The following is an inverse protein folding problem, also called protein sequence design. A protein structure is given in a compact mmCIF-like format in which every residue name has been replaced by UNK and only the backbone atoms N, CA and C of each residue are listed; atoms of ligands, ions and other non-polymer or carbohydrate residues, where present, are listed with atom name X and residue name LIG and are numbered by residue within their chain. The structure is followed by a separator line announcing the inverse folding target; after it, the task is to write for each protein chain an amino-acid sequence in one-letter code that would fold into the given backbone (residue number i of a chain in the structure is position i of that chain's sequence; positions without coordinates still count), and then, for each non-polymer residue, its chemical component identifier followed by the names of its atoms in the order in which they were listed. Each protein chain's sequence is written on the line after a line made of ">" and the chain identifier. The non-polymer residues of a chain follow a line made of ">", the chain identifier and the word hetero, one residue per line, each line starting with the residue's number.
data_IF_533453938684
#
_entry.id   IF_533453938684
#
_cell.length_a   1.000
_cell.length_b   1.000
_cell.length_c   1.000
_cell.angle_alpha   90.00
_cell.angle_beta   90.00
_cell.angle_gamma   90.00
#
_symmetry.space_group_name_H-M   'P 1'
#
loop_
_entity.id
_entity.type
_entity.pdbx_description
1 polymer ?
#
# COMPACT_ATOMS: atom_id res chain seq x y z
N UNK A 1 10.13 -36.37 -11.08
CA UNK A 1 11.55 -36.27 -10.31
C UNK A 1 11.79 -34.56 -10.72
N UNK A 2 10.92 -33.61 -11.06
CA UNK A 2 11.48 -32.16 -10.84
C UNK A 2 10.48 -31.38 -9.84
N UNK A 3 9.17 -32.31 -9.09
CA UNK A 3 8.92 -31.78 -7.79
C UNK A 3 9.72 -31.71 -6.68
N UNK A 4 10.84 -32.69 -6.55
CA UNK A 4 11.39 -33.02 -5.38
C UNK A 4 12.49 -31.60 -4.82
N UNK A 5 12.83 -31.38 -6.41
CA UNK A 5 13.71 -30.18 -6.15
C UNK A 5 13.12 -28.80 -5.94
N UNK A 6 11.78 -28.72 -5.91
CA UNK A 6 11.24 -27.68 -5.20
C UNK A 6 11.32 -27.79 -3.49
N UNK A 7 10.67 -28.97 -3.61
CA UNK A 7 10.66 -29.14 -2.07
C UNK A 7 11.47 -28.77 -1.09
N UNK A 8 12.77 -29.53 -1.94
CA UNK A 8 13.98 -28.91 -1.28
C UNK A 8 14.63 -27.95 -1.03
N UNK A 9 14.39 -27.18 -2.26
CA UNK A 9 15.20 -25.58 -1.90
C UNK A 9 13.96 -24.53 -0.91
N UNK A 10 12.56 -25.04 -0.49
CA UNK A 10 11.49 -24.54 0.29
C UNK A 10 12.20 -25.54 1.95
N UNK A 11 12.17 -26.85 2.21
CA UNK A 11 13.08 -26.91 3.16
C UNK A 11 14.62 -26.62 3.53
N UNK A 12 15.52 -25.83 2.58
CA UNK A 12 16.14 -25.12 2.69
C UNK A 12 16.34 -23.69 3.21
N UNK A 13 14.95 -23.07 2.53
CA UNK A 13 14.52 -21.62 2.96
C UNK A 13 14.24 -21.57 4.62
N UNK A 14 13.73 -23.21 4.84
CA UNK A 14 13.11 -23.04 6.29
C UNK A 14 14.15 -22.94 7.12
N UNK A 15 15.24 -23.58 7.06
CA UNK A 15 16.21 -23.83 8.15
C UNK A 15 17.26 -22.65 8.26
N UNK A 16 17.17 -21.18 6.97
CA UNK A 16 18.11 -20.48 7.46
C UNK A 16 17.59 -19.57 8.33
N UNK A 17 16.37 -19.12 8.46
CA UNK A 17 15.41 -18.52 9.58
C UNK A 17 14.63 -18.62 10.53
N UNK A 18 14.24 -20.19 10.31
CA UNK A 18 13.18 -20.94 11.33
C UNK A 18 11.71 -20.75 11.49
N UNK A 19 11.52 -19.80 10.61
CA UNK A 19 9.65 -19.31 10.36
C UNK A 19 9.50 -19.54 8.89
N UNK A 20 8.79 -20.33 8.75
CA UNK A 20 7.80 -20.49 7.24
C UNK A 20 7.66 -19.41 6.67
N UNK A 21 7.54 -19.52 5.14
CA UNK A 21 7.54 -18.03 4.66
C UNK A 21 5.82 -17.55 4.68
N UNK A 22 5.12 -18.88 4.94
CA UNK A 22 3.96 -18.28 4.83
C UNK A 22 3.65 -17.99 6.48
N UNK A 23 4.31 -18.75 7.13
CA UNK A 23 4.34 -18.36 8.85
C UNK A 23 4.84 -17.07 9.50
N UNK A 24 5.46 -16.74 8.48
CA UNK A 24 6.02 -14.95 8.30
C UNK A 24 4.93 -14.03 7.90
N UNK A 25 4.89 -14.74 6.34
CA UNK A 25 2.92 -13.13 6.19
C UNK A 25 2.50 -13.51 6.78
N UNK A 26 1.72 -14.14 7.57
CA UNK A 26 1.06 -14.23 8.23
C UNK A 26 1.43 -13.37 9.88
N UNK A 27 2.90 -13.76 10.12
CA UNK A 27 2.81 -13.23 11.55
C UNK A 27 2.77 -11.77 12.04
N UNK A 28 2.74 -10.83 10.90
CA UNK A 28 2.36 -9.29 10.90
C UNK A 28 0.58 -9.34 11.55
N UNK A 29 0.21 -10.31 10.82
CA UNK A 29 -1.27 -10.71 11.21
C UNK A 29 -1.59 -10.98 12.58
N UNK A 30 -1.31 -11.92 12.99
CA UNK A 30 -0.63 -13.26 14.10
C UNK A 30 -0.38 -12.18 15.50
N UNK A 31 0.89 -11.47 15.68
CA UNK A 31 1.79 -10.78 16.51
C UNK A 31 2.35 -9.91 15.63
N UNK A 32 1.89 -8.79 15.66
CA UNK A 32 2.30 -7.61 15.55
C UNK A 32 3.88 -7.29 15.97
N UNK A 33 3.36 -6.78 17.39
CA UNK A 33 4.28 -6.49 18.31
C UNK A 33 5.62 -7.28 18.12
N UNK A 34 5.52 -8.54 18.37
CA UNK A 34 7.03 -9.18 18.43
C UNK A 34 7.51 -9.11 17.04
N UNK A 35 7.28 -9.18 15.71
CA UNK A 35 7.83 -8.80 14.35
C UNK A 35 8.83 -7.66 14.74
N UNK A 36 7.45 -6.49 15.11
CA UNK A 36 7.76 -5.17 14.78
C UNK A 36 9.38 -4.90 16.13
N UNK A 37 8.96 -5.56 17.24
CA UNK A 37 10.64 -5.43 18.05
C UNK A 37 11.60 -6.18 17.33
N UNK A 38 11.33 -7.15 16.36
CA UNK A 38 12.61 -8.31 16.02
C UNK A 38 12.99 -7.00 14.69
N UNK A 39 12.07 -6.57 14.25
CA UNK A 39 12.69 -5.86 12.70
C UNK A 39 13.38 -4.53 13.00
N UNK A 40 13.13 -3.81 14.41
CA UNK A 40 13.57 -2.89 14.69
C UNK A 40 14.76 -3.28 15.65
N UNK A 41 15.25 -4.34 15.74
CA UNK A 41 16.52 -4.34 16.51
C UNK A 41 17.80 -5.37 15.07
N UNK A 42 16.89 -5.44 13.69
CA UNK A 42 17.85 -5.54 12.96
C UNK A 42 18.43 -4.50 12.03
N UNK A 43 19.50 -4.10 12.46
CA UNK A 43 20.07 -2.47 11.63
C UNK A 43 19.42 -2.25 10.09
N UNK A 44 19.46 -3.49 9.27
CA UNK A 44 18.98 -3.28 7.84
C UNK A 44 17.39 -3.04 7.71
N UNK A 45 16.76 -3.12 8.24
CA UNK A 45 15.32 -3.44 8.14
C UNK A 45 15.34 -2.07 8.79
N UNK A 46 15.59 -1.41 9.58
CA UNK A 46 15.46 0.06 9.71
C UNK A 46 15.30 1.02 8.66
N UNK A 47 15.89 0.76 8.01
CA UNK A 47 15.89 1.42 6.73
C UNK A 47 14.43 1.51 5.97
N UNK A 48 13.91 0.43 5.81
CA UNK A 48 12.53 -0.51 5.31
C UNK A 48 11.49 0.22 6.25
N UNK A 49 11.67 0.41 7.42
CA UNK A 49 10.80 0.71 8.69
C UNK A 49 10.69 2.22 8.58
N UNK A 50 11.98 3.29 8.36
CA UNK A 50 11.88 4.60 7.77
C UNK A 50 10.77 4.65 6.42
N UNK A 51 11.08 3.85 5.62
CA UNK A 51 10.37 4.55 4.70
C UNK A 51 9.28 3.92 4.39
N UNK A 52 8.70 3.02 4.90
CA UNK A 52 7.25 2.51 5.42
C UNK A 52 6.56 3.92 6.14
N UNK A 53 6.90 4.04 7.03
CA UNK A 53 6.82 5.68 8.39
C UNK A 53 6.39 6.34 7.24
N UNK A 54 7.82 7.33 6.70
CA UNK A 54 7.74 8.00 5.91
C UNK A 54 6.15 8.11 5.02
N UNK A 55 6.30 6.96 4.14
CA UNK A 55 4.79 6.91 3.22
C UNK A 55 3.45 6.70 4.15
N UNK A 56 3.53 6.34 5.02
CA UNK A 56 2.35 6.10 5.93
C UNK A 56 1.89 7.32 6.30
N UNK A 57 3.38 8.33 6.96
CA UNK A 57 2.65 10.06 7.54
C UNK A 57 2.49 10.40 6.10
N UNK A 58 2.72 10.60 4.97
CA UNK A 58 2.65 11.46 4.01
C UNK A 58 1.11 11.04 3.44
N UNK A 59 0.88 9.37 3.64
CA UNK A 59 -0.57 9.23 3.24
C UNK A 59 -1.49 9.45 4.34
N UNK A 60 -1.54 9.76 5.55
CA UNK A 60 -2.06 10.47 6.30
C UNK A 60 -2.54 11.93 6.48
N UNK A 61 -1.19 12.36 6.07
CA UNK A 61 -1.82 13.71 5.93
C UNK A 61 -2.67 14.16 4.72
N UNK A 62 -2.27 13.70 3.85
CA UNK A 62 -2.67 13.75 2.14
C UNK A 62 -4.23 13.16 3.22
N UNK A 63 -4.93 12.02 3.50
CA UNK A 63 -6.01 11.87 4.08
C UNK A 63 -6.63 12.39 4.81
N UNK A 64 -6.22 13.45 5.73
CA UNK A 64 -6.58 14.18 6.54
C UNK A 64 -6.86 15.53 6.35
N UNK A 65 -6.38 15.80 4.94
CA UNK A 65 -6.51 17.54 3.84
C UNK A 65 -7.69 17.02 3.43
N UNK A 66 -7.65 16.13 2.79
CA UNK A 66 -8.96 15.49 1.78
C UNK A 66 -9.82 15.57 2.81
N UNK A 67 -9.99 14.93 3.50
CA UNK A 67 -11.00 14.72 4.62
C UNK A 67 -11.70 16.09 5.63
N UNK A 68 -10.58 17.46 5.87
CA UNK A 68 -11.38 18.40 5.92
C UNK A 68 -12.13 18.81 5.09
N UNK A 69 -12.22 18.92 3.93
CA UNK A 69 -13.31 19.42 2.81
C UNK A 69 -14.40 18.88 2.52
N UNK A 70 -14.40 17.82 3.13
CA UNK A 70 -15.84 16.73 3.26
C UNK A 70 -16.72 17.50 4.47
N UNK A 71 -17.47 17.93 3.85
CA UNK A 71 -19.07 17.66 4.89
C UNK A 71 -19.65 16.86 4.95
N UNK A 72 -20.09 15.96 6.04
CA UNK A 72 -20.94 15.17 6.21
C UNK A 72 -22.45 15.88 6.90
N UNK A 73 -23.63 15.67 5.83
CA UNK A 73 -24.95 15.80 6.43
C UNK A 73 -26.14 14.48 6.69
N UNK A 74 -26.42 14.24 7.92
CA UNK A 74 -27.21 13.57 7.66
C UNK A 74 -28.73 13.94 7.94
N UNK A 75 -29.36 13.11 7.60
CA UNK A 75 -30.87 13.36 7.10
C UNK A 75 -31.78 12.22 7.25
N UNK A 76 -32.76 12.29 7.89
CA UNK A 76 -33.87 10.87 8.38
C UNK A 76 -33.33 10.31 9.25
N UNK A 77 -33.05 11.51 10.25
CA UNK A 77 -32.37 10.39 11.54
C UNK A 77 -33.50 9.65 12.31
N UNK A 78 -33.58 8.37 12.77
CA UNK A 78 -33.82 7.21 13.82
C UNK A 78 -34.67 8.22 14.97
N UNK A 79 -35.87 8.36 15.49
CA UNK A 79 -36.36 9.35 17.17
C UNK A 79 -35.23 8.73 17.58
N UNK A 80 -34.67 9.65 18.90
CA UNK A 80 -33.53 9.25 19.91
C UNK A 80 -32.43 9.52 19.54
N UNK A 81 -31.86 10.00 18.13
CA UNK A 81 -30.58 10.12 17.58
C UNK A 81 -30.22 11.23 17.62
N UNK A 82 -29.43 11.87 18.29
CA UNK A 82 -28.85 13.59 18.23
C UNK A 82 -27.51 13.38 16.78
N UNK A 83 -28.03 14.23 16.15
CA UNK A 83 -26.74 14.71 14.93
C UNK A 83 -25.42 15.35 15.69
N UNK A 84 -25.58 16.19 16.51
CA UNK A 84 -24.01 16.21 17.33
C UNK A 84 -23.24 15.34 17.76
N UNK A 85 -23.81 13.97 18.42
CA UNK A 85 -23.19 12.57 18.57
C UNK A 85 -22.53 12.13 17.25
N UNK A 86 -23.42 11.86 16.23
CA UNK A 86 -22.54 11.71 15.12
C UNK A 86 -21.28 12.50 14.75
N UNK A 87 -22.22 13.37 14.54
CA UNK A 87 -21.15 14.64 13.74
C UNK A 87 -19.20 14.66 14.89
N UNK A 88 -19.52 14.08 16.38
CA UNK A 88 -18.63 14.25 17.06
C UNK A 88 -17.83 12.90 17.39
N UNK A 89 -18.40 11.76 16.85
CA UNK A 89 -17.61 10.47 16.35
C UNK A 89 -17.41 10.22 14.98
N UNK A 90 -17.88 10.95 13.96
CA UNK A 90 -17.22 11.26 12.82
C UNK A 90 -15.41 11.44 13.10
N UNK A 91 -15.77 13.13 13.89
CA UNK A 91 -14.29 13.84 13.96
C UNK A 91 -13.09 13.17 14.80
N UNK A 92 -13.77 12.21 15.54
CA UNK A 92 -12.78 11.33 16.03
C UNK A 92 -12.13 10.00 15.21
N UNK A 93 -12.79 9.48 14.33
CA UNK A 93 -12.42 8.77 13.25
C UNK A 93 -11.77 9.53 11.80
N UNK A 94 -12.57 10.57 11.88
CA UNK A 94 -11.46 11.87 10.97
C UNK A 94 -10.46 12.37 11.05
N UNK A 95 -10.19 12.22 12.62
CA UNK A 95 -9.07 13.04 13.38
C UNK A 95 -7.83 12.76 12.64
N UNK A 96 -6.78 13.38 12.93
CA UNK A 96 -5.46 12.83 12.42
C UNK A 96 -4.85 11.85 12.85
N UNK A 97 -5.03 11.43 14.24
CA UNK A 97 -4.59 10.15 15.01
C UNK A 97 -4.69 8.90 14.58
N UNK A 98 -6.32 9.10 14.85
CA UNK A 98 -6.99 7.47 13.85
C UNK A 98 -6.65 7.33 12.62
N UNK A 99 -6.44 8.49 11.44
CA UNK A 99 -6.50 8.58 10.24
C UNK A 99 -4.50 8.03 10.08
N UNK A 100 -3.81 8.31 10.77
CA UNK A 100 -2.75 8.00 10.77
C UNK A 100 -2.32 6.81 11.68
N UNK A 101 -3.16 6.58 12.41
CA UNK A 101 -2.46 4.94 13.00
C UNK A 101 -2.95 3.97 12.09
N UNK A 102 -4.28 4.05 11.11
CA UNK A 102 -4.80 2.88 10.48
C UNK A 102 -4.15 3.00 8.89
N UNK A 103 -3.98 4.44 8.63
CA UNK A 103 -2.85 4.42 7.60
C UNK A 103 -1.39 3.87 7.61
N UNK A 104 -1.29 4.57 8.92
CA UNK A 104 0.36 3.55 9.57
C UNK A 104 0.32 1.78 9.31
N UNK A 105 -0.73 1.40 10.20
CA UNK A 105 -0.95 -0.19 9.79
C UNK A 105 -0.82 -0.78 8.65
N UNK A 106 -1.95 -0.04 8.11
CA UNK A 106 -2.56 -0.98 6.35
C UNK A 106 -1.05 -0.30 5.96
N UNK A 107 -0.42 0.84 6.00
CA UNK A 107 0.64 1.14 4.62
C UNK A 107 1.62 -0.03 4.86
N UNK A 108 2.38 -0.46 6.37
CA UNK A 108 3.25 -1.23 6.79
C UNK A 108 2.40 -2.96 6.30
N UNK A 109 1.25 -3.23 6.64
CA UNK A 109 1.07 -4.67 5.62
C UNK A 109 0.96 -4.83 4.44
N UNK A 110 0.82 -3.19 3.57
CA UNK A 110 0.96 -3.69 2.53
C UNK A 110 2.17 -3.46 1.96
N UNK A 111 3.30 -2.63 2.33
CA UNK A 111 4.68 -2.63 1.99
C UNK A 111 4.88 -3.65 2.39
N UNK A 112 4.74 -5.12 3.44
CA UNK A 112 5.32 -6.04 3.69
C UNK A 112 4.74 -6.92 2.87
N UNK A 113 3.54 -7.17 2.30
CA UNK A 113 3.45 -7.66 1.23
C UNK A 113 3.90 -7.77 -0.08
N UNK A 114 4.59 -6.35 -0.32
CA UNK A 114 4.64 -6.29 -1.47
C UNK A 114 6.54 -6.47 -1.81
N UNK A 115 7.05 -6.16 -0.41
CA UNK A 115 8.30 -6.66 -0.87
C UNK A 115 8.82 -8.24 -0.46
N UNK A 116 7.59 -8.83 0.20
CA UNK A 116 7.89 -10.32 0.19
C UNK A 116 7.22 -10.99 -1.06
N UNK A 117 6.28 -10.24 -2.31
CA UNK A 117 5.88 -10.44 -3.70
C UNK A 117 7.30 -10.28 -4.43
N UNK A 118 7.88 -9.31 -3.82
CA UNK A 118 9.25 -8.99 -4.92
C UNK A 118 10.10 -9.69 -4.55
N UNK A 119 10.51 -10.65 -3.18
CA UNK A 119 11.37 -11.64 -2.51
C UNK A 119 10.68 -12.89 -3.73
N UNK A 120 9.90 -13.44 -3.79
CA UNK A 120 9.05 -14.89 -4.40
C UNK A 120 9.53 -14.16 -6.17
N UNK A 121 8.78 -13.24 -6.78
CA UNK A 121 9.11 -13.50 -7.62
C UNK A 121 10.85 -13.10 -8.60
N UNK A 122 11.52 -12.42 -7.44
CA UNK A 122 13.07 -12.90 -8.02
C UNK A 122 13.81 -14.02 -7.95
N UNK A 123 13.12 -14.92 -6.49
CA UNK A 123 13.55 -16.10 -6.57
C UNK A 123 12.92 -17.01 -7.72
N UNK A 124 11.97 -16.81 -7.89
CA UNK A 124 11.27 -17.57 -9.17
C UNK A 124 11.87 -17.41 -10.44
N UNK A 125 12.61 -15.83 -10.86
CA UNK A 125 13.41 -15.67 -12.10
C UNK A 125 14.59 -16.25 -11.49
N UNK A 126 14.87 -17.14 -10.63
CA UNK A 126 16.23 -17.89 -10.57
C UNK A 126 17.22 -17.39 -10.01
N UNK A 127 16.70 -15.52 -9.04
CA UNK A 127 17.84 -15.17 -8.24
C UNK A 127 18.59 -15.97 -7.36
N UNK A 128 19.43 -15.49 -6.94
CA UNK A 128 20.57 -15.97 -5.44
C UNK A 128 19.86 -15.74 -4.24
N UNK A 129 19.47 -16.94 -3.19
CA UNK A 129 19.21 -17.33 -2.15
C UNK A 129 19.57 -15.66 -1.56
N UNK A 130 18.95 -14.72 -0.97
CA UNK A 130 18.96 -13.71 0.06
C UNK A 130 18.42 -13.73 1.10
N UNK A 131 18.41 -12.94 1.96
CA UNK A 131 17.31 -13.03 3.29
C UNK A 131 16.29 -11.62 2.99
N UNK A 132 14.49 -12.75 3.23
CA UNK A 132 13.92 -11.09 3.25
C UNK A 132 13.91 -10.04 3.48
N UNK A 133 15.16 -9.96 5.21
CA UNK A 133 15.36 -8.88 5.61
C UNK A 133 15.87 -8.09 4.50
N UNK A 134 17.30 -8.55 3.83
CA UNK A 134 18.01 -7.65 2.85
C UNK A 134 17.17 -7.24 1.82
N UNK A 135 16.11 -7.96 1.35
CA UNK A 135 15.08 -7.65 0.09
C UNK A 135 14.30 -6.57 0.09
N UNK A 136 13.89 -6.56 1.65
CA UNK A 136 12.81 -5.72 2.22
C UNK A 136 13.74 -4.12 2.55
N UNK A 137 14.93 -4.26 3.31
CA UNK A 137 15.69 -2.95 3.13
C UNK A 137 15.73 -2.47 1.46
N UNK A 138 16.12 -3.51 0.57
CA UNK A 138 16.17 -3.06 -0.73
C UNK A 138 15.06 -2.19 -1.50
N UNK A 139 13.81 -2.89 -1.08
CA UNK A 139 12.93 -2.59 -1.45
C UNK A 139 12.50 -1.34 -0.55
N UNK A 140 12.79 -1.02 0.17
CA UNK A 140 12.16 0.15 0.69
C UNK A 140 12.56 1.62 -0.21
N UNK A 141 13.99 2.01 -0.86
CA UNK A 141 13.80 3.04 -2.30
C UNK A 141 12.63 2.49 -3.06
N UNK A 142 12.21 1.49 -3.23
CA UNK A 142 11.44 1.31 -4.14
C UNK A 142 9.68 1.90 -3.91
N UNK A 143 9.74 1.59 -2.52
CA UNK A 143 8.25 1.75 -1.47
C UNK A 143 8.21 3.19 -1.22
N UNK A 144 9.67 4.21 -1.70
CA UNK A 144 9.60 5.40 -1.15
C UNK A 144 9.20 6.26 -2.56
N UNK A 145 9.31 5.68 -3.57
CA UNK A 145 8.08 6.11 -4.96
C UNK A 145 6.68 6.08 -4.40
N UNK A 146 6.10 5.06 -3.68
CA UNK A 146 4.80 4.72 -3.67
C UNK A 146 4.19 6.22 -2.51
N UNK A 147 5.40 7.17 -2.07
CA UNK A 147 5.16 8.21 -0.54
C UNK A 147 4.64 9.41 -1.71
N UNK A 148 5.76 9.74 -3.12
CA UNK A 148 5.90 10.62 -3.97
C UNK A 148 4.64 10.20 -4.70
N UNK A 149 3.95 8.99 -5.23
CA UNK A 149 3.05 9.27 -5.90
C UNK A 149 1.89 9.66 -4.90
N UNK A 150 1.51 9.31 -3.90
CA UNK A 150 0.72 9.75 -3.13
C UNK A 150 0.50 10.75 -2.75
N UNK A 151 1.84 11.71 -2.69
CA UNK A 151 1.87 12.96 -2.48
C UNK A 151 1.33 14.05 -3.69
N UNK A 152 1.57 13.68 -5.06
CA UNK A 152 0.91 13.75 -6.32
C UNK A 152 -0.41 13.53 -6.11
N UNK A 153 -1.05 12.47 -6.28
CA UNK A 153 -2.27 12.01 -5.77
C UNK A 153 -3.20 13.00 -5.33
N UNK A 154 -2.53 13.15 -4.04
CA UNK A 154 -3.27 14.15 -3.14
C UNK A 154 -3.34 15.53 -3.48
N UNK A 155 -2.25 16.33 -4.39
CA UNK A 155 -2.01 17.61 -4.66
C UNK A 155 -3.08 17.74 -5.97
N UNK A 156 -2.89 16.72 -6.69
CA UNK A 156 -4.20 16.63 -8.16
C UNK A 156 -5.51 16.60 -7.63
N UNK A 157 -5.62 15.78 -6.69
CA UNK A 157 -7.28 15.87 -5.95
C UNK A 157 -7.47 17.11 -5.28
N UNK A 158 -6.76 17.66 -4.52
CA UNK A 158 -6.85 18.43 -3.96
C UNK A 158 -7.14 20.14 -4.93
N UNK A 159 -6.35 19.81 -6.24
CA UNK A 159 -6.72 20.74 -7.28
C UNK A 159 -8.10 20.62 -8.13
N UNK A 160 -8.56 19.11 -8.06
CA UNK A 160 -9.58 19.07 -8.76
C UNK A 160 -11.34 19.08 -8.01
N UNK A 161 -10.60 19.17 -6.74
CA UNK A 161 -12.20 18.70 -5.55
C UNK A 161 -12.64 20.80 -5.72
N UNK A 162 -13.65 20.86 -5.32
CA UNK A 162 -14.05 21.85 -4.58
C UNK A 162 -13.38 21.92 -2.95
N UNK A 163 -13.76 23.19 -2.69
CA UNK A 163 -13.30 23.49 -1.10
C UNK A 163 -14.04 23.14 -0.30
N UNK A 164 -15.17 22.66 -1.09
CA UNK A 164 -16.21 22.11 0.24
C UNK A 164 -16.75 20.85 -0.72
N UNK A 165 -16.97 19.73 -0.02
CA UNK A 165 -17.74 18.88 -0.78
C UNK A 165 -19.08 18.11 0.10
N UNK A 166 -20.15 18.48 -0.20
CA UNK A 166 -21.24 18.01 0.80
C UNK A 166 -21.90 16.58 0.57
N UNK A 167 -21.29 15.50 1.58
CA UNK A 167 -22.02 14.23 1.20
C UNK A 167 -23.42 13.96 1.98
N UNK A 168 -24.63 13.91 1.73
CA UNK A 168 -25.98 13.65 2.30
C UNK A 168 -25.94 12.43 2.68
N UNK A 169 -26.21 11.90 4.09
CA UNK A 169 -26.34 10.70 4.16
C UNK A 169 -27.58 10.72 4.50
N UNK A 170 -28.63 9.69 3.58
CA UNK A 170 -29.52 9.14 4.83
C UNK A 170 -29.73 7.88 5.51
N UNK A 171 -30.32 8.40 6.41
CA UNK A 171 -29.70 6.96 7.42
C UNK A 171 -30.93 5.91 7.67
N UNK A 172 -32.02 6.39 6.58
CA UNK A 172 -33.44 5.32 6.63
C UNK A 172 -32.86 4.28 5.54
N UNK A 173 -31.78 4.73 4.96
CA UNK A 173 -31.46 4.29 3.79
C UNK A 173 -29.70 4.20 3.37
N UNK A 174 -28.70 3.66 4.42
CA UNK A 174 -27.66 4.34 4.33
C UNK A 174 -26.55 3.84 3.29
N UNK A 175 -27.31 3.29 1.96
CA UNK A 175 -26.77 2.54 0.55
C UNK A 175 -27.18 3.78 -0.05
N UNK A 176 -28.03 4.73 0.15
CA UNK A 176 -28.89 6.21 -0.81
C UNK A 176 -26.99 6.48 -1.21
N UNK A 177 -26.46 7.44 -0.19
CA UNK A 177 -25.16 8.24 -0.38
C UNK A 177 -25.22 7.66 -1.47
N UNK A 178 -25.57 9.13 -3.25
CA UNK A 178 -25.36 8.85 -4.37
C UNK A 178 -23.74 8.90 -4.41
N UNK A 179 -22.79 7.64 -3.99
CA UNK A 179 -21.89 7.46 -4.66
C UNK A 179 -21.11 7.63 -5.89
N UNK A 180 -22.51 7.33 -6.99
CA UNK A 180 -21.82 7.90 -8.07
C UNK A 180 -21.54 9.44 -8.63
N UNK A 181 -22.18 10.06 -7.97
CA UNK A 181 -22.31 11.86 -8.14
C UNK A 181 -20.42 12.28 -7.44
N UNK A 182 -20.46 11.97 -6.69
CA UNK A 182 -19.04 11.80 -6.25
C UNK A 182 -17.67 11.19 -6.33
N UNK A 183 -17.98 9.50 -6.86
CA UNK A 183 -17.26 8.99 -7.88
C UNK A 183 -16.82 9.54 -8.78
N UNK A 184 -17.41 10.56 -9.75
CA UNK A 184 -17.24 11.26 -11.02
C UNK A 184 -15.52 12.24 -10.80
N UNK A 185 -15.93 12.81 -9.31
CA UNK A 185 -15.47 14.12 -9.08
C UNK A 185 -13.69 13.04 -8.37
N UNK A 186 -13.54 11.64 -8.22
CA UNK A 186 -12.38 11.47 -8.14
C UNK A 186 -11.64 10.56 -9.41
N UNK A 187 -12.13 11.04 -10.33
CA UNK A 187 -12.09 10.12 -11.59
C UNK A 187 -10.46 10.94 -11.68
N UNK A 188 -9.55 9.64 -12.15
CA UNK A 188 -7.69 9.92 -12.48
C UNK A 188 -8.09 11.15 -13.38
N UNK A 189 -6.98 12.30 -13.50
CA UNK A 189 -6.91 13.47 -14.31
C UNK A 189 -5.95 13.06 -15.68
N UNK A 190 -5.54 13.34 -16.48
CA UNK A 190 -5.07 13.25 -17.46
C UNK A 190 -3.29 13.23 -17.01
N UNK A 191 -3.11 14.73 -15.80
CA UNK A 191 -2.20 14.74 -15.03
C UNK A 191 -1.98 13.25 -14.17
N UNK A 192 -3.12 13.16 -13.35
CA UNK A 192 -2.41 11.88 -12.35
C UNK A 192 -2.17 11.22 -13.54
N UNK A 193 -2.74 10.50 -14.21
CA UNK A 193 -2.30 9.34 -15.06
C UNK A 193 -0.69 9.75 -15.85
N UNK A 194 -0.51 10.60 -16.14
CA UNK A 194 0.78 10.95 -16.78
C UNK A 194 2.49 10.59 -15.46
N UNK A 195 1.81 11.89 -14.52
CA UNK A 195 2.45 11.85 -13.04
C UNK A 195 2.39 9.49 -12.91
N UNK A 196 1.79 8.92 -12.86
CA UNK A 196 1.31 7.60 -12.45
C UNK A 196 2.66 7.04 -13.29
N UNK A 197 2.50 6.70 -14.30
CA UNK A 197 3.00 6.52 -15.60
C UNK A 197 4.75 6.78 -15.43
N UNK A 198 4.92 7.61 -15.14
CA UNK A 198 6.86 8.79 -14.70
C UNK A 198 6.78 7.74 -13.68
N UNK A 199 5.87 7.47 -12.56
CA UNK A 199 6.33 6.72 -11.40
C UNK A 199 6.28 5.11 -11.50
N UNK A 200 5.61 4.89 -12.36
CA UNK A 200 5.86 3.38 -12.55
C UNK A 200 7.04 3.10 -13.78
N UNK A 201 7.40 4.04 -14.14
CA UNK A 201 9.21 3.96 -14.91
C UNK A 201 9.86 3.97 -14.17
N UNK A 202 10.15 4.81 -13.34
CA UNK A 202 10.76 4.56 -11.83
C UNK A 202 11.02 3.61 -10.96
N UNK A 203 9.41 3.13 -10.57
CA UNK A 203 9.52 1.42 -9.99
C UNK A 203 10.55 0.77 -10.25
N UNK A 204 9.76 0.76 -12.02
CA UNK A 204 10.68 0.07 -12.88
C UNK A 204 12.05 -0.39 -12.99
N UNK A 205 12.67 0.99 -12.75
CA UNK A 205 14.04 0.85 -13.03
C UNK A 205 15.06 0.46 -11.59
N UNK A 206 14.14 1.02 -10.90
CA UNK A 206 14.64 0.63 -9.06
C UNK A 206 14.47 -0.92 -8.77
N UNK A 207 13.03 -1.27 -9.24
CA UNK A 207 12.91 -2.74 -8.84
C UNK A 207 14.05 -3.88 -9.97
N UNK A 208 14.46 -3.35 -11.32
CA UNK A 208 15.42 -3.44 -12.48
C UNK A 208 16.90 -3.80 -11.23
N UNK A 209 16.94 -2.58 -11.00
CA UNK A 209 18.49 -2.81 -10.31
C UNK A 209 18.20 -3.71 -8.79
N UNK A 210 17.51 -3.35 -8.55
CA UNK A 210 17.62 -4.17 -6.74
C UNK A 210 17.51 -5.47 -7.34
N UNK A 211 16.47 -5.87 -8.38
CA UNK A 211 16.80 -7.58 -9.00
C UNK A 211 18.22 -8.43 -9.29
N UNK A 212 18.96 -7.35 -10.07
CA UNK A 212 19.96 -7.54 -10.57
C UNK A 212 21.34 -6.94 -9.13
N UNK A 213 21.01 -6.44 -8.55
CA UNK A 213 22.23 -5.95 -7.48
C UNK A 213 22.52 -6.85 -6.21
N UNK A 214 20.86 -6.83 -5.83
CA UNK A 214 20.29 -8.18 -4.75
C UNK A 214 20.56 -9.40 -4.76
N UNK A 215 19.74 -10.00 -5.83
CA UNK A 215 19.67 -11.24 -5.76
C UNK A 215 20.16 -11.49 -7.16
N UNK A 216 21.39 -10.77 -8.31
CA UNK A 216 22.27 -11.49 -9.09
C UNK A 216 21.72 -11.86 -10.29
N UNK A 217 20.61 -11.42 -10.74
CA UNK A 217 19.92 -11.56 -11.67
C UNK A 217 20.14 -10.74 -12.88
N UNK A 218 20.13 -11.59 -14.26
CA UNK A 218 20.81 -11.13 -15.82
C UNK A 218 19.65 -9.67 -15.52
N UNK A 219 20.32 -8.62 -16.27
CA UNK A 219 19.35 -7.71 -17.09
C UNK A 219 18.11 -7.67 -17.32
N UNK A 220 18.50 -8.76 -18.27
CA UNK A 220 17.11 -9.17 -18.63
C UNK A 220 15.88 -9.65 -18.43
N UNK A 221 16.20 -10.73 -17.06
CA UNK A 221 15.31 -11.54 -16.44
C UNK A 221 14.83 -10.64 -14.81
N UNK A 222 15.78 -9.63 -14.74
CA UNK A 222 16.20 -8.61 -13.75
C UNK A 222 14.46 -7.40 -14.61
N UNK A 223 14.68 -6.81 -15.68
CA UNK A 223 13.38 -5.55 -16.23
C UNK A 223 12.35 -6.66 -16.35
N UNK A 224 12.20 -7.84 -17.04
CA UNK A 224 10.78 -8.86 -16.64
C UNK A 224 10.43 -8.99 -15.35
N UNK A 225 11.13 -9.45 -14.11
CA UNK A 225 10.56 -9.59 -12.95
C UNK A 225 10.32 -8.28 -12.45
N UNK A 226 10.59 -7.29 -12.84
CA UNK A 226 10.14 -5.91 -12.47
C UNK A 226 9.05 -4.98 -13.12
N UNK A 227 8.91 -5.88 -14.60
CA UNK A 227 8.05 -5.19 -15.30
C UNK A 227 6.58 -6.21 -15.04
N UNK A 228 6.60 -7.39 -14.84
CA UNK A 228 5.88 -8.01 -13.95
C UNK A 228 4.97 -7.26 -12.66
N UNK A 229 6.05 -6.89 -11.60
CA UNK A 229 5.93 -6.72 -10.69
C UNK A 229 5.01 -5.15 -10.56
N UNK A 230 5.61 -4.73 -11.82
CA UNK A 230 5.14 -3.11 -11.83
C UNK A 230 3.27 -3.25 -12.86
N UNK A 231 3.37 -4.26 -13.49
CA UNK A 231 2.10 -4.59 -14.21
C UNK A 231 0.96 -4.59 -13.56
N UNK A 232 1.58 -6.03 -12.57
CA UNK A 232 0.63 -6.38 -11.17
C UNK A 232 -0.09 -5.30 -10.53
N UNK A 233 -0.07 -4.23 -10.49
CA UNK A 233 -0.39 -2.94 -9.67
C UNK A 233 -1.37 -2.25 -10.90
N UNK A 234 -1.89 -2.77 -11.98
CA UNK A 234 -2.69 -2.23 -12.90
C UNK A 234 -3.77 -2.70 -13.19
N UNK A 235 -3.56 -4.18 -11.77
CA UNK A 235 -5.06 -5.49 -11.70
C UNK A 235 -5.92 -4.60 -11.29
N UNK A 236 -6.08 -4.25 -10.21
CA UNK A 236 -7.16 -3.41 -9.70
C UNK A 236 -7.51 -1.92 -10.38
N UNK A 237 -7.11 -1.26 -11.38
CA UNK A 237 -7.15 -0.51 -11.88
C UNK A 237 -8.18 -1.03 -13.12
N UNK A 238 -7.67 -1.55 -14.19
CA UNK A 238 -8.27 -2.78 -14.91
C UNK A 238 -9.72 -3.67 -14.42
N UNK A 239 -9.65 -3.83 -13.35
CA UNK A 239 -10.44 -4.66 -12.29
C UNK A 239 -12.09 -3.68 -12.36
N UNK A 240 -11.20 -2.44 -11.66
CA UNK A 240 -12.31 -1.48 -11.36
C UNK A 240 -12.73 -0.94 -12.65
N UNK A 241 -12.18 -0.76 -13.48
CA UNK A 241 -12.85 -0.13 -14.59
C UNK A 241 -13.63 -0.91 -15.06
N UNK A 242 -13.65 -2.62 -15.21
CA UNK A 242 -14.38 -3.63 -15.57
C UNK A 242 -16.01 -3.74 -15.11
N UNK A 243 -15.96 -3.63 -13.94
CA UNK A 243 -16.99 -3.22 -12.68
C UNK A 243 -17.77 -2.60 -12.81
N UNK A 244 -17.42 -0.95 -13.57
CA UNK A 244 -18.34 -0.22 -13.84
C UNK A 244 -19.31 0.02 -15.38
#
# INVERSE_FOLDING_TARGET
>A
MAADGLSLKIREVDQAEGIGLIEYLLSPVKDPWSVFRKATRRPSLRLFLLAALIVSALGAAGGVIVASRIEYRFVNLPEGVDPAQIQAAMRVFSGPAFVGATSFVSGMVVALLAGGLVHVVARLAGGEPVSLSTTLTGFGAVYLTEGVKSLIDVVGLLQALPERIVITIDLANPYSARAGDVAKQFQATPVSLAMSGLVAVWQWFLLTELMSTVFGLSRGKSAAAAAILVLLKFIPLVAGLALW
#
